data_IF_049678608775
#
_entry.id   IF_049678608775
#
_cell.length_a   1.000
_cell.length_b   1.000
_cell.length_c   1.000
_cell.angle_alpha   90.00
_cell.angle_beta   90.00
_cell.angle_gamma   90.00
#
_symmetry.space_group_name_H-M   'P 1'
#
loop_
_entity.id
_entity.type
_entity.pdbx_description
1 polymer ?
#
# COMPACT_ATOMS: atom_id res chain seq x y z
N UNK A 1 -5.14 -9.63 13.66
CA UNK A 1 -5.43 -8.47 12.45
C UNK A 1 -4.21 -8.56 11.67
N UNK A 2 -4.61 -8.35 10.48
CA UNK A 2 -3.51 -8.51 9.28
C UNK A 2 -3.90 -7.15 8.95
N UNK A 3 -2.58 -6.62 8.43
CA UNK A 3 -2.40 -5.08 7.82
C UNK A 3 -1.61 -5.20 6.49
N UNK A 4 -1.74 -4.71 5.56
CA UNK A 4 -1.47 -4.68 4.38
C UNK A 4 -0.70 -3.37 4.30
N UNK A 5 0.89 -3.53 3.70
CA UNK A 5 1.46 -2.16 4.22
C UNK A 5 1.99 -1.92 1.88
N UNK A 6 1.36 -0.94 1.45
CA UNK A 6 1.72 -1.17 -0.09
C UNK A 6 3.23 0.17 -0.20
N UNK A 7 4.24 -0.80 -0.84
CA UNK A 7 5.53 0.55 -1.23
C UNK A 7 5.40 0.87 -2.85
N UNK A 8 5.81 1.83 -2.86
CA UNK A 8 6.38 2.02 -4.69
C UNK A 8 7.53 2.15 -4.49
N UNK A 9 7.95 2.40 -3.80
CA UNK A 9 9.39 2.64 -3.59
C UNK A 9 10.13 2.32 -1.66
N UNK A 10 10.94 1.47 -1.61
CA UNK A 10 10.91 1.66 -0.14
C UNK A 10 12.51 1.05 0.12
N UNK A 11 13.47 0.81 1.10
CA UNK A 11 14.39 0.21 1.84
C UNK A 11 13.82 -0.84 2.83
N UNK A 12 15.04 -1.67 2.77
CA UNK A 12 14.57 -2.47 4.54
C UNK A 12 14.42 -2.10 5.56
N UNK A 13 15.54 -0.38 5.99
CA UNK A 13 15.64 0.53 7.15
C UNK A 13 13.68 0.83 7.26
N UNK A 14 13.53 1.57 5.98
CA UNK A 14 12.20 1.64 5.74
C UNK A 14 11.14 0.91 6.57
N UNK A 15 10.63 -0.41 6.10
CA UNK A 15 10.13 -1.37 6.38
C UNK A 15 10.13 -1.28 7.41
N UNK A 16 11.14 -1.83 8.18
CA UNK A 16 11.35 -2.28 9.65
C UNK A 16 10.90 -1.11 10.19
N UNK A 17 11.52 0.11 10.16
CA UNK A 17 10.51 1.88 10.72
C UNK A 17 9.03 1.58 10.86
N UNK A 18 8.58 1.71 9.73
CA UNK A 18 7.12 1.43 9.95
C UNK A 18 6.73 0.08 10.09
N UNK A 19 7.23 -1.04 10.37
CA UNK A 19 6.51 -2.32 11.32
C UNK A 19 6.59 -1.97 12.60
N UNK A 20 7.83 -1.15 13.39
CA UNK A 20 7.88 -0.89 14.35
C UNK A 20 7.17 -0.06 14.58
N UNK A 21 6.68 1.11 14.36
CA UNK A 21 5.73 2.31 14.25
C UNK A 21 3.88 1.81 14.39
N UNK A 22 3.84 0.79 13.83
CA UNK A 22 2.67 -0.05 13.74
C UNK A 22 2.52 -1.23 14.82
N UNK A 23 3.25 -1.83 15.21
CA UNK A 23 3.40 -2.61 16.04
C UNK A 23 3.38 -1.35 17.79
N UNK A 24 4.06 -0.65 17.75
CA UNK A 24 3.89 0.48 18.72
C UNK A 24 2.43 1.16 19.63
N UNK A 25 1.76 1.25 18.01
CA UNK A 25 0.65 1.90 18.34
C UNK A 25 -0.95 0.95 18.39
N UNK A 26 -0.73 0.01 18.55
CA UNK A 26 -1.63 -1.00 18.27
C UNK A 26 -1.75 -1.94 19.55
N UNK A 27 -2.72 -2.25 19.88
CA UNK A 27 -2.76 -2.86 21.11
C UNK A 27 -2.44 -4.70 21.02
N UNK A 28 -2.57 -4.95 19.92
CA UNK A 28 -2.35 -6.36 19.68
C UNK A 28 -1.50 -6.48 18.50
N UNK A 29 -0.23 -7.51 18.68
CA UNK A 29 0.77 -7.77 17.27
C UNK A 29 -0.15 -7.79 16.26
N UNK A 30 -0.55 -7.23 15.25
CA UNK A 30 -0.25 -7.18 14.08
C UNK A 30 0.14 -8.08 13.21
N UNK A 31 -0.41 -8.94 12.35
CA UNK A 31 0.38 -9.76 10.91
C UNK A 31 0.42 -8.83 10.36
N UNK A 32 2.07 -8.23 9.40
CA UNK A 32 2.10 -7.23 8.60
C UNK A 32 2.35 -8.12 7.50
N UNK A 33 1.93 -7.23 6.03
CA UNK A 33 1.70 -8.39 5.19
C UNK A 33 2.27 -6.76 4.49
N UNK A 34 3.91 -6.97 3.90
CA UNK A 34 4.27 -6.10 2.73
C UNK A 34 4.39 -6.34 1.29
N UNK A 35 4.22 -5.05 0.59
CA UNK A 35 3.65 -5.44 -1.04
C UNK A 35 4.52 -4.13 -1.43
N UNK A 36 5.32 -4.49 -2.27
CA UNK A 36 6.38 -3.33 -3.17
C UNK A 36 6.63 -3.33 -4.71
N UNK A 37 6.56 -2.56 -4.98
CA UNK A 37 6.90 -2.54 -6.54
C UNK A 37 7.80 -1.21 -7.12
N UNK A 38 9.23 -1.04 -7.03
CA UNK A 38 10.04 -0.40 -7.35
C UNK A 38 9.83 0.61 -8.53
N UNK A 39 9.26 -0.07 -9.28
CA UNK A 39 9.15 -0.08 -10.87
C UNK A 39 8.35 1.04 -11.23
N UNK A 40 7.12 1.19 -9.98
CA UNK A 40 6.12 2.07 -10.32
C UNK A 40 6.46 3.61 -10.22
N UNK A 41 7.17 3.85 -8.94
CA UNK A 41 7.91 4.95 -8.73
C UNK A 41 8.93 5.67 -9.79
N UNK A 42 9.96 4.17 -10.17
CA UNK A 42 10.76 4.77 -11.57
C UNK A 42 9.78 5.35 -12.38
N UNK A 43 8.34 4.71 -13.31
CA UNK A 43 7.51 5.32 -13.77
C UNK A 43 6.91 6.25 -13.80
N UNK A 44 6.49 6.72 -12.47
CA UNK A 44 6.04 8.06 -12.30
C UNK A 44 7.04 9.18 -12.20
N UNK A 45 8.25 9.04 -11.90
CA UNK A 45 9.07 9.98 -12.30
C UNK A 45 9.73 10.25 -13.83
N UNK A 46 9.44 8.99 -14.64
CA UNK A 46 9.73 9.18 -16.27
C UNK A 46 9.04 10.02 -16.74
N UNK A 47 7.73 9.47 -16.78
CA UNK A 47 6.83 10.46 -17.34
C UNK A 47 5.84 11.62 -16.67
N UNK A 48 6.38 11.99 -15.09
CA UNK A 48 5.64 13.04 -14.76
C UNK A 48 4.30 13.07 -13.86
N UNK A 49 3.64 11.97 -14.43
CA UNK A 49 2.44 11.58 -13.93
C UNK A 49 2.27 9.58 -13.54
N UNK A 50 0.92 9.76 -13.07
CA UNK A 50 0.54 8.77 -12.53
C UNK A 50 0.25 7.82 -14.44
N UNK A 51 0.98 6.72 -14.64
CA UNK A 51 0.10 6.25 -15.70
C UNK A 51 -0.70 5.59 -15.15
N UNK A 52 -1.67 5.10 -16.17
CA UNK A 52 -2.97 3.88 -16.05
C UNK A 52 -2.11 2.26 -16.06
N UNK A 53 -0.87 2.46 -16.52
CA UNK A 53 0.14 0.99 -16.35
C UNK A 53 0.61 0.82 -14.59
N UNK A 54 0.84 2.49 -14.04
CA UNK A 54 1.61 2.30 -12.54
C UNK A 54 0.11 2.35 -11.63
N UNK A 55 -0.65 3.09 -12.24
CA UNK A 55 -2.24 2.68 -11.02
C UNK A 55 -2.77 1.47 -11.25
N UNK A 56 -2.88 0.49 -12.56
CA UNK A 56 -2.95 -0.64 -12.27
C UNK A 56 -2.49 -1.81 -11.32
N UNK A 57 -1.09 -1.15 -11.66
CA UNK A 57 -0.31 -2.08 -11.02
C UNK A 57 -0.42 -1.88 -9.30
N UNK A 58 -0.54 -0.76 -8.65
CA UNK A 58 -0.52 0.15 -7.46
C UNK A 58 -2.08 -0.71 -6.65
N UNK A 59 -2.97 -0.68 -7.63
CA UNK A 59 -4.49 -0.84 -7.24
C UNK A 59 -4.26 -2.66 -7.20
N UNK A 60 -3.73 -3.64 -8.02
CA UNK A 60 -3.11 -4.61 -8.18
C UNK A 60 -2.99 -5.04 -6.74
N UNK A 61 -1.66 -4.62 -6.21
CA UNK A 61 -1.44 -4.99 -4.75
C UNK A 61 -2.33 -4.63 -3.67
N UNK A 62 -3.12 -3.62 -4.04
CA UNK A 62 -4.38 -2.74 -2.75
C UNK A 62 -4.91 -4.73 -2.58
N UNK A 63 -5.27 -4.56 -4.27
CA UNK A 63 -6.58 -6.05 -4.25
C UNK A 63 -6.06 -7.39 -3.67
N UNK A 64 -4.57 -7.75 -4.08
CA UNK A 64 -4.01 -8.73 -3.24
C UNK A 64 -4.07 -8.83 -1.83
N UNK A 65 -3.35 -7.75 -1.43
CA UNK A 65 -3.55 -7.66 0.45
C UNK A 65 -4.38 -8.15 0.68
N UNK A 66 -5.68 -7.80 -0.20
CA UNK A 66 -7.63 -8.15 0.97
C UNK A 66 -7.57 -8.99 0.60
N UNK A 67 -7.40 -10.19 -0.70
CA UNK A 67 -7.01 -11.39 -0.90
C UNK A 67 -6.64 -12.37 -0.05
N UNK A 68 -5.06 -11.81 0.80
CA UNK A 68 -4.81 -12.03 1.17
C UNK A 68 -4.62 -12.09 2.57
N UNK A 69 -6.08 -11.69 2.76
CA UNK A 69 -6.42 -11.66 4.50
C UNK A 69 -6.40 -10.25 5.51
N UNK A 70 -5.69 -8.84 4.73
CA UNK A 70 -5.86 -8.30 5.43
C UNK A 70 -7.05 -7.46 5.59
N UNK A 71 -7.24 -7.03 6.83
CA UNK A 71 -8.02 -6.20 7.50
C UNK A 71 -8.19 -4.67 7.41
N UNK A 72 -7.03 -3.92 6.63
CA UNK A 72 -6.44 -2.73 6.80
C UNK A 72 -5.71 -2.81 5.25
N UNK A 73 -5.24 -1.60 5.02
CA UNK A 73 -4.33 -1.49 3.60
C UNK A 73 -3.97 -0.12 3.98
N UNK A 74 -2.79 -0.07 3.89
CA UNK A 74 -2.05 1.24 4.40
C UNK A 74 -1.09 1.91 2.97
N UNK A 75 -1.43 2.50 2.37
CA UNK A 75 -0.41 2.89 1.43
C UNK A 75 0.91 3.81 1.04
N UNK A 76 1.86 3.84 1.90
CA UNK A 76 3.03 4.27 2.11
C UNK A 76 3.91 4.77 0.74
N UNK A 77 3.09 5.59 0.07
CA UNK A 77 4.02 6.55 -0.87
C UNK A 77 3.04 7.70 -0.96
N UNK A 78 3.26 9.02 -1.30
CA UNK A 78 2.97 10.43 -1.33
C UNK A 78 2.36 10.48 -2.59
N UNK A 79 3.16 10.02 -3.68
CA UNK A 79 3.42 10.38 -5.35
C UNK A 79 2.24 9.87 -5.80
N UNK A 80 1.57 8.84 -5.04
CA UNK A 80 0.53 8.14 -6.01
C UNK A 80 -0.53 8.44 -5.07
N UNK A 81 -0.87 8.93 -4.02
CA UNK A 81 -2.02 9.55 -3.08
C UNK A 81 -2.96 9.07 -3.82
N UNK A 82 -3.29 10.00 -5.08
CA UNK A 82 -4.61 9.96 -5.88
C UNK A 82 -5.25 9.03 -5.89
N UNK A 83 -4.06 7.66 -6.32
CA UNK A 83 -4.40 6.78 -6.85
C UNK A 83 -5.38 5.63 -5.15
N UNK A 84 -4.36 6.15 -4.53
CA UNK A 84 -4.94 5.57 -3.19
C UNK A 84 -6.16 6.30 -2.52
N UNK A 85 -6.53 7.44 -2.73
CA UNK A 85 -7.89 7.92 -2.52
C UNK A 85 -9.08 7.30 -3.28
N UNK A 86 -8.95 7.44 -4.71
CA UNK A 86 -9.69 6.39 -5.52
C UNK A 86 -9.79 4.79 -4.70
N UNK A 87 -9.08 4.36 -4.95
CA UNK A 87 -9.11 3.14 -3.90
C UNK A 87 -9.69 3.21 -2.65
N UNK A 88 -9.99 4.20 -2.07
CA UNK A 88 -11.05 3.94 -0.68
C UNK A 88 -12.24 3.60 -1.25
N UNK A 89 -12.75 3.99 -2.69
CA UNK A 89 -14.10 3.88 -3.31
C UNK A 89 -14.42 2.20 -3.63
N UNK A 90 -13.31 1.47 -3.25
CA UNK A 90 -13.13 0.20 -4.16
C UNK A 90 -13.39 -0.56 -2.40
N UNK A 91 -12.52 0.03 -1.47
CA UNK A 91 -12.94 -0.51 0.13
C UNK A 91 -14.39 -0.41 0.55
N UNK A 92 -15.21 -0.24 -0.19
CA UNK A 92 -16.82 0.32 0.00
C UNK A 92 -17.21 -1.32 0.21
N UNK A 93 -16.82 -1.81 -1.31
CA UNK A 93 -17.26 -2.96 -1.74
C UNK A 93 -16.14 -4.04 -1.25
N UNK A 94 -15.27 -4.02 -0.55
CA UNK A 94 -14.32 -5.51 0.06
C UNK A 94 -14.59 -5.10 1.24
N UNK A 95 -15.29 -4.00 1.78
CA UNK A 95 -15.26 -3.92 3.27
C UNK A 95 -14.08 -3.02 4.00
N UNK A 96 -13.10 -3.69 3.49
CA UNK A 96 -11.49 -3.14 4.07
C UNK A 96 -11.28 -1.81 3.70
N UNK A 97 -11.01 -0.79 4.76
CA UNK A 97 -9.98 0.25 4.28
C UNK A 97 -8.91 0.36 3.63
N UNK A 98 -8.71 1.25 2.60
CA UNK A 98 -7.05 1.57 2.18
C UNK A 98 -6.88 3.04 2.40
#
# INVERSE_FOLDING_TARGET
>A
MKVGIVYTSTTPELIECVNEEIRKNLADTPEILNYQDPSILAEVREHGYVTSGAAARLVGMYMQAVSDGADAVLNCCSSVGEVADSAQDIGRYTGIPI
#
